data_IF_776631883674
#
_entry.id   IF_776631883674
#
_cell.length_a   1.000
_cell.length_b   1.000
_cell.length_c   1.000
_cell.angle_alpha   90.00
_cell.angle_beta   90.00
_cell.angle_gamma   90.00
#
_symmetry.space_group_name_H-M   'P 1'
#
loop_
_entity.id
_entity.type
_entity.pdbx_description
1 polymer ?
#
# COMPACT_ATOMS: atom_id res chain seq x y z
N UNK A 1 2.22 25.52 -6.15
CA UNK A 1 2.98 24.34 -6.39
C UNK A 1 3.30 23.29 -5.30
N UNK A 2 2.70 22.69 -4.47
CA UNK A 2 3.29 22.64 -3.36
C UNK A 2 4.31 21.25 -3.75
N UNK A 3 5.57 21.11 -2.69
CA UNK A 3 6.70 20.36 -2.92
C UNK A 3 6.45 19.78 -1.52
N UNK A 4 6.54 18.23 -1.64
CA UNK A 4 6.68 17.55 -0.32
C UNK A 4 8.52 16.67 -0.34
N UNK A 5 8.76 16.99 0.76
CA UNK A 5 9.88 15.91 1.19
C UNK A 5 9.12 14.49 2.27
N UNK A 6 9.49 13.34 1.90
CA UNK A 6 9.28 12.53 2.55
C UNK A 6 9.61 12.20 3.90
N UNK A 7 10.65 12.51 4.20
CA UNK A 7 11.37 13.28 5.64
C UNK A 7 10.73 14.11 6.60
N UNK A 8 10.21 14.81 6.07
CA UNK A 8 9.03 15.83 6.69
C UNK A 8 7.66 15.45 6.64
N UNK A 9 7.61 14.48 6.36
CA UNK A 9 6.07 13.75 6.82
C UNK A 9 5.86 12.99 7.70
N UNK A 10 4.95 13.14 8.54
CA UNK A 10 4.63 12.57 9.64
C UNK A 10 4.72 11.00 9.82
N UNK A 11 5.28 10.18 10.40
CA UNK A 11 4.78 8.80 10.29
C UNK A 11 3.61 8.11 11.09
N UNK A 12 2.40 7.61 10.44
CA UNK A 12 1.23 7.43 10.83
C UNK A 12 1.39 6.11 11.31
N UNK A 13 1.46 5.85 12.63
CA UNK A 13 1.27 3.94 13.54
C UNK A 13 -0.34 3.83 12.86
N UNK A 14 -0.43 2.66 11.73
CA UNK A 14 -1.32 2.04 11.69
C UNK A 14 -2.15 1.13 12.39
N UNK A 15 -1.15 0.16 12.46
CA UNK A 15 -0.98 -1.13 13.54
C UNK A 15 0.37 -1.19 14.11
N UNK A 16 0.24 -2.10 15.17
CA UNK A 16 1.91 -2.50 15.83
C UNK A 16 2.79 -3.09 14.82
N UNK A 17 2.20 -3.69 13.56
CA UNK A 17 2.94 -4.39 12.78
C UNK A 17 2.76 -3.01 10.88
N UNK A 18 2.34 -1.80 11.16
CA UNK A 18 1.66 -0.91 9.62
C UNK A 18 2.06 0.25 10.50
N UNK A 19 2.86 0.95 9.84
CA UNK A 19 3.39 2.62 9.82
C UNK A 19 3.29 2.97 8.48
N UNK A 20 2.64 4.36 8.51
CA UNK A 20 2.46 4.93 6.90
C UNK A 20 3.37 6.20 6.82
N UNK A 21 3.40 6.82 5.83
CA UNK A 21 3.21 8.62 4.84
C UNK A 21 2.39 8.45 4.49
N UNK A 22 1.36 9.83 4.35
CA UNK A 22 0.41 10.17 2.81
C UNK A 22 1.18 11.44 2.66
N UNK A 23 0.95 11.71 1.24
CA UNK A 23 0.84 12.86 0.39
C UNK A 23 -0.44 12.55 -0.37
N UNK A 24 -1.06 13.65 -0.31
CA UNK A 24 -2.83 13.76 -1.10
C UNK A 24 -2.64 14.92 -2.15
N UNK A 25 -3.16 14.90 -2.91
CA UNK A 25 -3.21 16.14 -4.49
C UNK A 25 -4.67 16.29 -4.39
N UNK A 26 -5.41 16.07 -5.42
CA UNK A 26 -6.67 16.65 -5.67
C UNK A 26 -7.23 15.49 -6.27
N UNK A 27 -6.18 14.70 -6.89
CA UNK A 27 -7.13 13.95 -7.36
C UNK A 27 -6.17 12.54 -7.02
N UNK A 28 -5.12 12.28 -6.53
CA UNK A 28 -4.33 11.33 -6.38
C UNK A 28 -3.74 11.42 -5.09
N UNK A 29 -3.67 9.91 -4.51
CA UNK A 29 -2.79 9.98 -3.13
C UNK A 29 -1.39 9.15 -3.28
N UNK A 30 -0.27 9.54 -2.35
CA UNK A 30 0.93 8.29 -2.24
C UNK A 30 0.91 8.01 -1.34
N UNK A 31 1.17 7.12 -0.68
CA UNK A 31 1.36 6.36 0.29
C UNK A 31 3.15 5.97 0.44
N UNK A 32 4.28 6.02 1.55
CA UNK A 32 5.18 4.67 1.81
C UNK A 32 4.62 4.53 3.01
N UNK A 33 4.53 2.85 3.19
CA UNK A 33 3.48 2.03 3.73
C UNK A 33 5.07 1.21 4.40
N UNK A 34 5.16 0.90 5.47
CA UNK A 34 6.11 -0.11 6.30
C UNK A 34 5.59 -1.37 6.99
N UNK A 35 5.46 -2.16 6.61
CA UNK A 35 4.90 -3.62 7.11
C UNK A 35 6.26 -4.16 7.58
N UNK A 36 5.98 -4.85 8.92
CA UNK A 36 6.76 -5.96 9.72
C UNK A 36 6.58 -7.34 8.99
N UNK A 37 7.51 -8.04 9.01
CA UNK A 37 6.97 -9.48 8.40
C UNK A 37 5.92 -10.17 9.33
N UNK A 38 5.16 -10.83 8.41
CA UNK A 38 3.87 -11.02 9.56
C UNK A 38 2.41 -10.67 9.20
N UNK A 39 2.75 -8.92 8.93
CA UNK A 39 1.51 -7.91 9.34
C UNK A 39 0.34 -8.70 8.25
N UNK A 40 -0.87 -8.50 8.69
CA UNK A 40 -1.99 -8.73 7.96
C UNK A 40 -2.77 -7.15 7.40
N UNK A 41 -2.66 -7.28 6.46
CA UNK A 41 -3.93 -6.14 5.71
C UNK A 41 -5.38 -6.73 5.68
N UNK A 42 -6.19 -6.70 6.44
CA UNK A 42 -7.53 -7.73 5.96
C UNK A 42 -7.92 -7.26 5.15
N UNK A 43 -8.93 -8.46 4.70
CA UNK A 43 -9.54 -7.82 3.46
C UNK A 43 -11.07 -6.86 3.76
N UNK A 44 -10.73 -6.19 2.33
CA UNK A 44 -11.52 -4.75 2.56
C UNK A 44 -11.59 -4.49 1.27
N UNK A 45 -12.20 -3.58 0.45
CA UNK A 45 -12.61 -2.93 -0.74
C UNK A 45 -13.01 -1.62 -0.65
N UNK A 46 -12.40 -0.69 -1.49
CA UNK A 46 -13.01 0.60 -1.46
C UNK A 46 -13.33 0.98 -2.94
N UNK A 47 -12.91 2.10 -3.63
CA UNK A 47 -14.10 2.88 -4.71
C UNK A 47 -12.39 3.34 -5.35
N UNK A 48 -11.49 3.51 -4.71
CA UNK A 48 -10.31 4.24 -5.22
C UNK A 48 -9.77 3.03 -6.07
N UNK A 49 -8.80 3.26 -7.34
CA UNK A 49 -7.78 2.40 -8.06
C UNK A 49 -6.76 2.38 -6.87
N UNK A 50 -5.84 1.52 -7.03
CA UNK A 50 -5.04 1.07 -6.27
C UNK A 50 -4.19 0.56 -7.14
N UNK A 51 -2.39 1.18 -6.97
CA UNK A 51 -1.28 0.08 -7.50
C UNK A 51 -0.73 0.10 -6.63
N UNK A 52 0.21 -1.25 -6.39
CA UNK A 52 1.28 -1.12 -5.12
C UNK A 52 2.40 -1.15 -5.58
N UNK A 53 3.46 -0.77 -5.61
CA UNK A 53 4.64 -0.65 -5.69
C UNK A 53 5.46 -1.26 -5.04
N UNK A 54 6.20 -2.40 -4.58
CA UNK A 54 7.17 -3.63 -3.59
C UNK A 54 8.92 -2.62 -4.23
N UNK A 55 8.47 -1.71 -2.64
CA UNK A 55 10.02 -1.18 -2.74
C UNK A 55 11.14 -2.00 -2.81
N UNK A 56 10.94 -3.15 -1.57
CA UNK A 56 11.59 -3.71 -0.79
C UNK A 56 10.62 -5.09 0.27
N UNK A 57 11.20 -5.78 0.35
CA UNK A 57 10.59 -7.01 0.68
C UNK A 57 9.38 -8.25 -0.26
N UNK A 58 8.26 -8.38 0.28
CA UNK A 58 7.45 -9.03 -0.88
C UNK A 58 5.93 -9.13 0.21
N UNK A 59 4.62 -9.40 -0.72
CA UNK A 59 3.74 -9.29 0.02
C UNK A 59 3.00 -10.25 -0.83
N UNK A 60 2.47 -11.30 -0.03
CA UNK A 60 1.07 -12.46 -0.40
C UNK A 60 0.11 -11.63 -0.59
N UNK A 61 -1.03 -11.67 -1.72
CA UNK A 61 -2.22 -10.65 -1.57
C UNK A 61 -3.00 -12.04 -1.98
N UNK A 62 -4.23 -11.65 -1.33
CA UNK A 62 -5.60 -12.36 -2.62
C UNK A 62 -6.32 -11.08 -3.00
N UNK A 63 -6.37 -11.04 -3.76
CA UNK A 63 -7.21 -10.03 -4.91
C UNK A 63 -8.26 -10.37 -5.76
N UNK A 64 -9.51 -10.54 -5.31
CA UNK A 64 -11.05 -11.14 -5.96
C UNK A 64 -10.65 -12.32 -6.03
N UNK A 65 -10.57 -12.85 -4.92
CA UNK A 65 -10.19 -14.72 -4.72
C UNK A 65 -8.50 -15.03 -5.38
N UNK A 66 -8.15 -14.32 -6.24
CA UNK A 66 -6.78 -14.84 -6.72
C UNK A 66 -5.75 -14.65 -5.43
N UNK A 67 -5.13 -15.77 -5.48
CA UNK A 67 -3.65 -15.29 -4.46
C UNK A 67 -1.75 -14.77 -5.78
N UNK A 68 -1.61 -13.79 -5.45
CA UNK A 68 -0.90 -12.93 -6.21
C UNK A 68 0.24 -12.83 -4.91
N UNK A 69 1.34 -13.33 -5.01
CA UNK A 69 2.31 -12.60 -4.56
C UNK A 69 3.49 -11.62 -5.64
N UNK A 70 3.47 -10.57 -4.97
CA UNK A 70 4.36 -9.43 -5.29
C UNK A 70 5.60 -8.94 -4.41
N UNK A 71 6.34 -9.29 -5.54
CA UNK A 71 8.34 -9.21 -4.88
C UNK A 71 8.92 -7.79 -5.35
N UNK A 72 9.77 -7.22 -4.58
CA UNK A 72 10.76 -6.28 -4.94
C UNK A 72 10.76 -6.10 -6.61
N UNK A 73 10.69 -4.59 -6.91
CA UNK A 73 10.21 -3.93 -8.56
C UNK A 73 9.19 -4.26 -8.95
N UNK A 74 8.16 -4.93 -8.43
CA UNK A 74 6.77 -5.42 -9.03
C UNK A 74 6.13 -4.63 -8.65
N UNK A 75 4.90 -4.29 -9.39
CA UNK A 75 3.77 -3.47 -9.08
C UNK A 75 2.14 -3.96 -9.18
N UNK A 76 1.50 -3.95 -8.36
CA UNK A 76 0.18 -5.02 -8.45
C UNK A 76 -0.75 -3.39 -8.51
N UNK A 77 -1.59 -4.20 -9.75
CA UNK A 77 -2.92 -3.03 -10.01
C UNK A 77 -4.18 -4.18 -9.33
N UNK A 78 -4.67 -3.21 -8.72
CA UNK A 78 -5.79 -3.45 -8.06
C UNK A 78 -7.32 -2.44 -8.18
N UNK A 79 -7.51 -3.05 -9.42
CA UNK A 79 -8.70 -2.33 -9.79
C UNK A 79 -9.87 -1.55 -8.48
N UNK A 80 -10.99 -0.38 -8.83
CA UNK A 80 -11.73 -0.13 -7.81
C UNK A 80 -12.95 -1.31 -7.45
N UNK A 81 -13.33 -1.38 -6.13
CA UNK A 81 -14.28 -2.17 -5.94
C UNK A 81 -13.99 -3.48 -5.58
N UNK A 82 -12.73 -4.18 -6.43
CA UNK A 82 -12.57 -5.24 -5.97
C UNK A 82 -11.54 -6.05 -4.72
N UNK A 83 -11.95 -6.90 -4.00
CA UNK A 83 -11.69 -6.90 -2.40
C UNK A 83 -10.29 -7.43 -2.30
N UNK A 84 -9.67 -7.28 -1.83
CA UNK A 84 -8.17 -7.77 -1.29
C UNK A 84 -7.92 -8.00 0.17
N UNK A 85 -6.75 -8.37 0.59
CA UNK A 85 -5.86 -8.43 1.84
C UNK A 85 -4.21 -8.87 1.31
N UNK A 86 -3.69 -8.42 2.64
CA UNK A 86 -1.98 -8.61 2.22
C UNK A 86 -1.49 -9.22 3.40
N UNK A 87 -0.57 -10.08 3.28
CA UNK A 87 0.00 -10.54 4.14
C UNK A 87 1.81 -10.29 4.05
N UNK A 88 2.45 -9.43 5.55
CA UNK A 88 3.76 -9.30 4.74
C UNK A 88 4.65 -10.18 4.72
N UNK A 89 5.07 -11.13 3.46
CA UNK A 89 5.84 -12.36 3.85
C UNK A 89 7.38 -12.00 4.38
N UNK A 90 8.24 -10.64 4.61
CA UNK A 90 8.98 -10.29 4.84
C UNK A 90 9.15 -8.99 5.79
N UNK A 91 9.65 -7.85 6.37
CA UNK A 91 9.55 -6.54 6.57
C UNK A 91 9.21 -6.02 5.27
N UNK A 92 8.64 -5.04 4.80
CA UNK A 92 8.07 -4.68 3.33
C UNK A 92 8.15 -3.15 3.57
N UNK A 93 8.44 -2.82 2.52
CA UNK A 93 8.40 -1.29 2.50
C UNK A 93 7.75 -0.83 0.72
N UNK A 94 6.29 -0.32 0.59
CA UNK A 94 5.69 -0.03 -0.42
C UNK A 94 5.65 1.35 -0.80
N UNK A 95 5.28 1.84 -2.21
CA UNK A 95 5.06 2.59 -2.33
C UNK A 95 3.34 2.35 -3.15
N UNK A 96 2.58 3.27 -2.17
CA UNK A 96 0.90 3.11 -2.91
C UNK A 96 0.53 4.59 -3.81
N UNK A 97 -0.27 4.08 -4.77
CA UNK A 97 -0.65 5.14 -5.51
C UNK A 97 -2.10 5.00 -5.47
N UNK A 98 -3.33 5.79 -4.87
CA UNK A 98 -4.82 6.09 -5.23
C UNK A 98 -5.60 7.11 -6.45
N UNK A 99 -6.19 6.44 -6.50
CA UNK A 99 -7.21 7.73 -7.19
C UNK A 99 -8.66 6.82 -7.75
N UNK A 100 -9.61 7.67 -7.00
CA UNK A 100 -9.35 9.17 -6.53
C UNK A 100 -8.83 9.41 -5.26
N UNK A 101 -8.88 10.41 -4.89
CA UNK A 101 -8.13 10.44 -3.42
C UNK A 101 -8.72 10.09 -2.04
N UNK A 102 -8.14 9.08 -1.27
CA UNK A 102 -8.73 8.60 -0.02
C UNK A 102 -9.10 9.56 0.74
#
# INVERSE_FOLDING_TARGET
MPLYRWDEIALEKVTEMVSRKVVRGEREMLTQVYLKKGALVPLHAHDEEQMTYVLQGALQFLVGGEDVRVEEGEVLHIPSGIAHQAVALDDTFVLGVFSPVR
#
